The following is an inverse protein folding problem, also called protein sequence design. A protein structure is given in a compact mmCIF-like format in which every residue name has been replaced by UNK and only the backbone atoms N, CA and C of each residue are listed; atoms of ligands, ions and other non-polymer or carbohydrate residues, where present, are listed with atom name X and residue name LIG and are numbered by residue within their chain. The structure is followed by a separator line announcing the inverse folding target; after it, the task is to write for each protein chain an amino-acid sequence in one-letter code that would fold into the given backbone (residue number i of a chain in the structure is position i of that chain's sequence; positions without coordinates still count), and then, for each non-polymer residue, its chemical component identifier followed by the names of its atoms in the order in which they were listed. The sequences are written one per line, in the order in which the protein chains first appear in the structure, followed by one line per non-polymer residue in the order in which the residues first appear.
data_IF_246129357875
#
_entry.id   IF_246129357875
#
_cell.length_a   1.000
_cell.length_b   1.000
_cell.length_c   1.000
_cell.angle_alpha   90.00
_cell.angle_beta   90.00
_cell.angle_gamma   90.00
#
_symmetry.space_group_name_H-M   'P 1'
#
loop_
_entity.id
_entity.type
_entity.pdbx_description
1 polymer ?
#
# COMPACT_ATOMS: atom_id res chain seq x y z
N UNK A 1 32.76 12.81 17.51
CA UNK A 1 31.63 12.69 17.11
C UNK A 1 31.48 14.38 16.38
N UNK A 2 30.49 14.72 15.84
CA UNK A 2 30.37 15.65 15.57
C UNK A 2 29.14 16.55 16.44
N UNK A 3 28.93 17.50 17.22
CA UNK A 3 28.48 17.93 17.92
C UNK A 3 26.58 17.73 18.04
N UNK A 4 25.31 17.44 18.90
CA UNK A 4 23.92 17.35 18.16
C UNK A 4 23.37 18.59 17.87
N UNK A 5 24.22 19.94 17.84
CA UNK A 5 23.51 21.04 17.95
C UNK A 5 23.86 21.54 16.39
N UNK A 6 25.28 20.79 16.11
CA UNK A 6 25.26 20.99 14.11
C UNK A 6 24.72 20.28 14.04
N UNK A 7 23.98 19.41 13.66
CA UNK A 7 23.27 18.43 12.91
C UNK A 7 21.96 19.51 12.47
N UNK A 8 21.82 19.09 10.95
CA UNK A 8 22.18 18.16 10.63
C UNK A 8 23.56 18.41 9.59
N UNK A 9 24.29 17.29 9.43
CA UNK A 9 25.54 17.96 8.38
C UNK A 9 24.67 17.66 6.84
N UNK A 10 23.95 19.15 6.33
CA UNK A 10 24.26 19.01 5.03
C UNK A 10 25.26 18.50 4.28
N UNK A 11 24.80 17.96 2.72
CA UNK A 11 25.59 17.54 1.77
C UNK A 11 25.32 18.87 0.76
N UNK A 12 26.82 18.95 0.61
CA UNK A 12 27.19 19.97 -0.10
C UNK A 12 26.38 19.82 -1.84
N UNK A 13 26.10 20.67 -2.50
CA UNK A 13 25.55 20.89 -4.02
C UNK A 13 26.78 20.24 -4.86
N UNK A 14 26.45 18.96 -5.76
CA UNK A 14 27.07 18.94 -6.21
C UNK A 14 26.63 18.61 -7.98
N UNK A 15 27.54 19.14 -9.10
CA UNK A 15 26.84 19.05 -10.44
C UNK A 15 27.46 17.86 -10.86
N UNK A 16 28.08 16.87 -10.47
CA UNK A 16 28.53 15.49 -11.04
C UNK A 16 28.58 14.37 -9.40
N UNK A 17 27.50 13.80 -9.69
CA UNK A 17 27.87 12.51 -8.38
C UNK A 17 28.98 11.25 -9.06
N UNK A 18 29.26 11.39 -10.06
CA UNK A 18 29.87 10.36 -10.50
C UNK A 18 31.18 9.44 -9.41
N UNK A 19 31.28 7.83 -9.94
CA UNK A 19 32.39 7.40 -9.02
C UNK A 19 33.60 8.28 -9.80
N UNK A 20 34.76 8.71 -9.14
CA UNK A 20 36.08 9.19 -9.35
C UNK A 20 36.62 8.31 -9.84
N UNK A 21 36.51 7.36 -10.08
CA UNK A 21 37.70 5.94 -10.31
C UNK A 21 38.52 5.64 -9.47
N UNK A 22 38.35 6.81 -8.50
CA UNK A 22 39.55 6.70 -7.67
C UNK A 22 39.48 5.30 -5.93
N UNK A 23 37.98 5.13 -6.12
CA UNK A 23 37.36 4.35 -5.10
C UNK A 23 36.92 5.20 -3.57
N UNK A 24 37.61 6.51 -3.80
CA UNK A 24 36.94 7.62 -3.01
C UNK A 24 35.89 8.49 -3.16
N UNK A 25 35.15 8.62 -2.30
CA UNK A 25 33.72 9.39 -2.53
C UNK A 25 33.92 10.62 -2.82
N UNK A 26 32.72 10.80 -3.88
CA UNK A 26 32.56 12.57 -4.50
C UNK A 26 32.88 13.09 -3.84
N UNK A 27 32.43 13.25 -2.45
CA UNK A 27 32.57 14.53 -0.93
C UNK A 27 33.57 14.46 -0.91
N UNK A 28 34.66 13.70 -1.12
CA UNK A 28 36.27 13.67 -1.17
C UNK A 28 36.87 14.93 -1.49
N UNK A 29 36.39 15.10 -2.88
CA UNK A 29 36.81 16.38 -3.50
C UNK A 29 36.31 17.76 -3.54
N UNK A 30 35.79 17.96 -2.11
CA UNK A 30 34.87 18.94 -1.96
C UNK A 30 35.72 19.87 -0.58
N UNK A 31 36.46 20.67 -0.62
CA UNK A 31 37.82 21.04 0.17
C UNK A 31 37.13 22.36 1.32
N UNK A 32 36.00 22.58 0.82
CA UNK A 32 35.24 23.40 1.42
C UNK A 32 34.73 22.91 2.25
N UNK A 33 34.02 21.59 1.89
CA UNK A 33 33.36 20.84 2.88
C UNK A 33 33.67 20.16 3.96
N UNK A 34 34.77 19.37 3.17
CA UNK A 34 35.52 18.23 3.86
C UNK A 34 36.22 18.70 5.14
N UNK A 35 36.93 19.64 4.86
CA UNK A 35 38.04 20.71 6.20
C UNK A 35 37.31 20.77 6.73
N UNK A 36 37.32 20.84 8.28
CA UNK A 36 37.14 21.10 9.15
C UNK A 36 37.41 21.32 10.54
N UNK A 37 36.92 21.77 11.72
CA UNK A 37 37.82 21.40 13.14
C UNK A 37 37.28 20.18 13.59
N UNK A 38 38.65 20.13 14.32
CA UNK A 38 38.64 18.88 15.69
C UNK A 38 37.59 19.62 16.57
N UNK A 39 35.91 18.65 16.84
CA UNK A 39 35.17 19.64 18.26
C UNK A 39 35.90 19.00 19.56
N UNK A 40 36.73 18.64 19.64
CA UNK A 40 37.67 17.90 21.02
C UNK A 40 38.91 18.94 20.89
N UNK A 41 39.39 18.83 20.28
CA UNK A 41 40.86 19.78 20.11
C UNK A 41 41.14 21.40 19.67
N UNK A 42 40.31 21.41 18.76
CA UNK A 42 40.09 22.64 17.79
C UNK A 42 41.15 22.41 16.79
N UNK A 43 41.92 21.57 16.48
CA UNK A 43 42.70 21.22 15.42
C UNK A 43 42.38 21.33 14.21
N UNK A 44 42.85 21.23 12.85
CA UNK A 44 42.82 20.94 11.71
C UNK A 44 42.17 19.17 11.40
N UNK A 45 40.81 19.24 11.13
CA UNK A 45 40.47 18.09 10.81
C UNK A 45 39.41 17.41 9.46
N UNK A 46 38.89 16.33 8.73
CA UNK A 46 38.00 16.15 8.26
C UNK A 46 36.97 15.49 8.43
N UNK A 47 35.79 15.79 7.46
CA UNK A 47 34.92 15.15 7.51
C UNK A 47 34.87 13.25 6.90
N UNK A 48 33.86 12.41 7.69
CA UNK A 48 33.63 11.27 7.06
C UNK A 48 33.54 11.66 5.88
N UNK A 49 33.48 11.12 4.36
CA UNK A 49 33.07 11.26 3.37
C UNK A 49 32.65 10.14 2.48
N UNK A 50 32.50 8.95 3.31
CA UNK A 50 31.14 8.33 2.96
C UNK A 50 29.98 8.51 3.45
N UNK A 51 29.12 8.45 2.36
CA UNK A 51 27.70 8.43 3.03
C UNK A 51 26.58 7.32 3.55
N UNK A 52 26.11 7.23 4.23
CA UNK A 52 24.97 6.14 4.50
C UNK A 52 24.47 5.65 3.73
N UNK A 53 24.17 4.59 3.12
CA UNK A 53 23.33 3.56 2.37
C UNK A 53 22.00 3.91 2.35
N UNK A 54 21.00 3.57 1.46
CA UNK A 54 19.56 3.82 1.32
C UNK A 54 18.80 2.96 2.22
N UNK A 55 19.52 2.23 3.28
CA UNK A 55 19.07 1.09 4.21
C UNK A 55 18.97 2.20 5.42
N UNK A 56 19.71 2.35 5.64
CA UNK A 56 20.11 3.74 6.98
C UNK A 56 18.40 4.57 7.30
N UNK A 57 18.30 5.00 5.34
CA UNK A 57 16.47 5.65 6.08
C UNK A 57 15.63 4.65 6.27
N UNK A 58 15.44 3.57 5.31
CA UNK A 58 14.48 2.53 4.87
C UNK A 58 14.38 1.06 6.51
N UNK A 59 15.26 1.20 7.43
CA UNK A 59 15.37 1.11 8.25
C UNK A 59 14.32 1.22 9.80
N UNK A 60 14.22 2.50 9.56
CA UNK A 60 13.35 3.31 10.82
C UNK A 60 12.11 4.06 9.91
N UNK A 61 11.59 4.26 8.77
CA UNK A 61 11.05 5.14 8.12
C UNK A 61 9.82 5.24 8.76
N UNK A 62 8.83 3.82 9.16
CA UNK A 62 7.70 3.60 9.80
C UNK A 62 7.75 4.15 11.25
N UNK A 63 8.35 4.27 11.55
CA UNK A 63 8.75 4.39 12.93
C UNK A 63 8.33 6.45 12.71
N UNK A 64 8.30 6.79 11.73
CA UNK A 64 8.71 8.67 11.65
C UNK A 64 7.42 8.98 11.20
N UNK A 65 6.59 7.89 10.65
CA UNK A 65 5.36 8.23 9.98
C UNK A 65 4.70 8.38 11.23
N UNK A 66 4.61 8.10 12.43
CA UNK A 66 3.97 8.51 13.69
C UNK A 66 4.54 9.93 14.21
N UNK A 67 5.32 10.31 13.91
CA UNK A 67 5.58 11.96 14.13
C UNK A 67 6.33 12.52 12.99
N UNK A 68 5.64 12.63 12.04
CA UNK A 68 7.21 12.92 10.64
C UNK A 68 7.82 14.35 10.41
N UNK A 69 7.00 15.47 11.40
CA UNK A 69 7.67 16.96 12.08
C UNK A 69 8.39 17.14 12.90
N UNK A 70 8.76 15.84 13.60
CA UNK A 70 9.60 16.55 14.84
C UNK A 70 10.53 16.52 14.84
N UNK A 71 11.24 17.96 15.37
CA UNK A 71 12.19 18.53 15.06
C UNK A 71 13.48 17.79 16.02
N UNK A 72 12.77 17.49 17.40
CA UNK A 72 13.57 17.28 18.66
C UNK A 72 13.82 16.00 19.01
N UNK A 73 13.10 14.89 18.50
CA UNK A 73 13.13 13.60 18.65
C UNK A 73 12.57 12.68 17.35
N UNK A 74 12.74 11.42 17.47
CA UNK A 74 12.70 10.49 16.30
C UNK A 74 11.32 10.44 16.29
N UNK A 75 10.25 10.55 17.44
CA UNK A 75 9.16 10.58 17.44
C UNK A 75 8.47 10.82 18.65
N UNK A 76 7.29 11.24 19.14
CA UNK A 76 6.73 11.41 20.47
C UNK A 76 6.34 10.11 20.80
N UNK A 77 6.72 10.11 22.59
CA UNK A 77 6.25 8.80 22.48
C UNK A 77 4.77 8.31 22.91
N UNK A 78 3.83 9.44 23.08
CA UNK A 78 2.55 9.01 23.27
C UNK A 78 2.15 8.62 22.26
N UNK A 79 3.02 9.57 20.57
CA UNK A 79 2.30 9.19 19.49
C UNK A 79 3.33 7.62 18.79
N UNK A 80 4.14 6.81 19.45
CA UNK A 80 4.62 5.74 19.19
C UNK A 80 3.86 4.76 19.64
N UNK A 81 3.28 4.96 21.23
CA UNK A 81 2.59 3.91 21.88
C UNK A 81 1.43 3.82 21.33
N UNK A 82 0.84 4.53 20.50
CA UNK A 82 -0.36 4.89 19.82
C UNK A 82 -0.50 3.85 18.62
N UNK A 83 0.72 4.06 18.04
CA UNK A 83 0.36 3.78 16.18
C UNK A 83 1.39 2.31 16.52
N UNK A 84 2.61 2.21 17.40
CA UNK A 84 3.43 0.87 17.29
C UNK A 84 2.71 -0.48 17.94
N UNK A 85 2.80 -1.09 17.67
CA UNK A 85 3.62 -1.59 16.34
C UNK A 85 2.81 -1.68 15.14
N UNK A 86 3.63 -1.55 13.94
CA UNK A 86 2.81 -2.39 12.95
C UNK A 86 1.94 -3.42 13.07
N UNK A 87 0.02 -3.34 12.78
CA UNK A 87 -0.26 -4.39 12.37
C UNK A 87 -0.19 -5.41 11.67
N UNK A 88 0.00 -4.92 10.72
CA UNK A 88 0.09 -5.73 9.41
C UNK A 88 1.52 -5.05 8.64
N UNK A 89 2.20 -5.91 8.41
CA UNK A 89 3.28 -5.20 7.03
C UNK A 89 3.16 -6.15 5.75
N UNK A 90 3.26 -5.37 4.54
CA UNK A 90 3.01 -6.28 3.94
C UNK A 90 4.18 -5.87 2.35
N UNK A 91 5.07 -6.89 1.92
CA UNK A 91 6.42 -6.70 1.22
C UNK A 91 6.74 -7.96 0.29
N UNK A 92 7.15 -7.81 -0.68
CA UNK A 92 8.16 -8.96 -1.14
C UNK A 92 8.95 -9.70 -0.58
N UNK A 93 9.27 -10.63 -0.90
CA UNK A 93 10.50 -11.72 -0.66
C UNK A 93 11.68 -11.13 -0.87
N UNK A 94 11.94 -10.17 -1.95
CA UNK A 94 13.32 -9.43 -2.08
C UNK A 94 13.81 -8.88 -0.60
N UNK A 95 12.74 -8.69 0.32
CA UNK A 95 13.76 -8.10 1.23
C UNK A 95 13.37 -8.61 2.78
N UNK A 96 13.10 -10.09 2.50
CA UNK A 96 13.35 -10.75 3.61
C UNK A 96 14.78 -10.98 4.54
N UNK A 97 16.11 -10.62 3.50
CA UNK A 97 17.14 -10.54 4.54
C UNK A 97 18.02 -9.44 4.27
N UNK A 98 17.06 -8.19 3.81
CA UNK A 98 17.59 -7.14 3.61
C UNK A 98 17.00 -6.02 4.52
N UNK A 99 15.68 -5.27 4.33
CA UNK A 99 15.21 -4.13 5.32
C UNK A 99 14.66 -4.81 6.06
N UNK A 100 14.15 -5.91 6.21
CA UNK A 100 13.12 -6.59 7.59
C UNK A 100 14.42 -7.21 8.51
N UNK A 101 15.29 -7.45 8.07
CA UNK A 101 16.41 -7.81 8.98
C UNK A 101 17.09 -6.22 9.57
N UNK A 102 17.59 -5.23 8.84
CA UNK A 102 18.19 -4.49 9.24
C UNK A 102 16.81 -3.49 10.19
N UNK A 103 15.32 -3.04 9.97
CA UNK A 103 14.52 -2.84 10.62
C UNK A 103 14.29 -3.32 11.44
N UNK A 104 14.37 -5.26 11.86
CA UNK A 104 14.36 -5.38 13.24
C UNK A 104 15.63 -5.06 14.09
N UNK A 105 16.51 -4.80 13.83
CA UNK A 105 18.12 -4.93 14.29
C UNK A 105 17.76 -3.37 15.03
N UNK A 106 17.61 -2.65 14.03
CA UNK A 106 17.75 -1.21 14.37
C UNK A 106 16.13 -0.80 15.64
N UNK A 107 14.95 -1.73 15.22
CA UNK A 107 13.95 -1.14 16.04
C UNK A 107 14.34 -1.87 17.75
N UNK A 108 14.82 -3.27 17.58
CA UNK A 108 15.48 -3.41 19.01
C UNK A 108 16.81 -2.84 19.61
N UNK A 109 17.79 -1.91 18.93
CA UNK A 109 18.30 -1.12 19.65
C UNK A 109 17.63 -0.18 20.14
N UNK A 110 16.34 0.80 19.71
CA UNK A 110 15.64 1.45 19.52
C UNK A 110 14.98 1.38 21.58
N UNK A 111 14.47 0.05 21.29
CA UNK A 111 13.55 -0.89 22.38
C UNK A 111 15.22 -0.78 23.58
N UNK A 112 16.00 -1.07 22.75
CA UNK A 112 17.13 -1.46 24.59
C UNK A 112 17.25 0.15 25.05
N UNK A 113 17.11 1.27 24.42
CA UNK A 113 17.36 2.47 24.92
C UNK A 113 16.31 3.65 25.51
N UNK A 114 15.53 2.43 25.18
CA UNK A 114 13.48 3.03 25.79
C UNK A 114 12.89 4.24 24.85
N UNK A 115 13.32 3.75 23.52
CA UNK A 115 12.71 4.64 22.85
C UNK A 115 11.52 4.52 21.91
N UNK A 116 11.24 3.09 21.80
CA UNK A 116 10.03 2.51 21.36
C UNK A 116 9.16 1.28 22.29
N UNK A 117 8.16 1.44 21.97
CA UNK A 117 6.88 1.10 22.80
C UNK A 117 7.31 -1.16 23.30
N UNK A 118 8.05 -1.73 22.42
CA UNK A 118 8.33 -3.14 22.52
C UNK A 118 9.32 -3.20 21.58
N UNK A 119 9.29 -4.91 21.87
CA UNK A 119 10.74 -5.31 20.98
C UNK A 119 10.66 -5.48 19.66
N UNK A 120 9.64 -5.62 18.99
CA UNK A 120 9.62 -5.70 17.17
C UNK A 120 8.63 -5.32 16.98
N UNK A 121 9.27 -4.55 15.48
CA UNK A 121 7.92 -3.52 14.97
C UNK A 121 6.87 -3.97 14.10
N UNK A 122 7.26 -5.31 13.81
CA UNK A 122 5.85 -5.77 13.25
C UNK A 122 4.72 -6.84 13.51
N UNK A 123 3.76 -6.91 13.78
CA UNK A 123 2.78 -8.08 14.73
C UNK A 123 2.82 -9.49 13.49
N UNK A 124 2.15 -8.63 12.49
CA UNK A 124 1.84 -9.81 11.07
C UNK A 124 2.51 -9.12 9.91
N UNK A 125 3.40 -10.42 9.16
CA UNK A 125 4.22 -9.89 8.41
C UNK A 125 3.62 -11.00 7.03
N UNK A 126 3.27 -10.41 5.88
CA UNK A 126 2.81 -11.26 5.15
C UNK A 126 3.46 -10.56 3.30
N UNK A 127 3.76 -11.92 2.29
CA UNK A 127 4.72 -11.29 1.21
C UNK A 127 3.43 -11.57 0.41
N UNK A 128 3.76 -10.80 -0.59
CA UNK A 128 2.79 -10.84 -1.83
C UNK A 128 3.52 -11.23 -3.01
N UNK A 129 2.93 -11.80 -3.74
CA UNK A 129 3.32 -12.66 -5.41
C UNK A 129 3.82 -11.56 -6.07
N UNK A 130 4.37 -11.86 -7.69
CA UNK A 130 5.18 -10.77 -8.14
C UNK A 130 4.19 -11.06 -9.35
N UNK A 131 3.62 -10.01 -10.06
CA UNK A 131 2.85 -9.52 -11.26
C UNK A 131 4.28 -9.92 -12.55
N UNK A 132 3.73 -10.68 -13.26
CA UNK A 132 4.46 -10.97 -14.49
C UNK A 132 4.17 -9.76 -15.36
N UNK A 133 5.12 -9.82 -16.86
CA UNK A 133 4.10 -9.30 -17.86
C UNK A 133 3.32 -10.37 -18.73
N UNK A 134 2.71 -10.31 -19.69
CA UNK A 134 1.70 -10.89 -19.98
C UNK A 134 2.41 -12.37 -20.82
N UNK A 135 3.98 -12.00 -21.59
CA UNK A 135 4.66 -13.02 -21.82
C UNK A 135 5.34 -13.88 -20.65
N UNK A 136 5.10 -13.92 -18.95
CA UNK A 136 5.03 -14.69 -18.35
C UNK A 136 6.48 -14.10 -17.59
N UNK A 137 7.28 -13.57 -18.13
CA UNK A 137 8.69 -12.92 -17.58
C UNK A 137 8.95 -11.71 -16.67
N UNK A 138 9.64 -11.18 -15.88
CA UNK A 138 9.82 -9.97 -14.80
C UNK A 138 9.39 -9.14 -15.20
N UNK A 139 8.70 -8.39 -15.50
CA UNK A 139 8.74 -6.90 -15.99
C UNK A 139 10.09 -6.28 -15.64
N UNK A 140 10.44 -5.81 -17.23
CA UNK A 140 11.48 -4.72 -17.17
C UNK A 140 12.06 -4.09 -18.30
N UNK A 141 12.34 -2.65 -17.88
CA UNK A 141 12.29 -1.44 -18.82
C UNK A 141 12.92 -2.21 -20.54
N UNK A 142 14.27 -2.99 -20.07
CA UNK A 142 14.93 -3.71 -21.17
C UNK A 142 14.40 -4.78 -22.20
N UNK A 143 13.37 -5.59 -21.63
CA UNK A 143 12.44 -6.01 -22.24
C UNK A 143 11.62 -5.43 -23.19
N UNK A 144 11.34 -4.13 -22.38
CA UNK A 144 10.10 -3.35 -23.41
C UNK A 144 8.09 -3.91 -22.70
N UNK A 145 8.46 -5.17 -21.90
CA UNK A 145 7.16 -5.79 -21.50
C UNK A 145 7.00 -4.99 -19.98
N UNK A 146 6.88 -3.53 -19.64
CA UNK A 146 6.41 -2.98 -18.45
C UNK A 146 5.13 -2.77 -18.87
N UNK A 147 3.76 -3.08 -18.14
CA UNK A 147 2.49 -2.52 -18.10
C UNK A 147 2.94 -1.50 -17.43
N UNK A 148 2.18 -0.29 -18.41
CA UNK A 148 1.88 1.22 -17.87
C UNK A 148 0.42 1.56 -17.14
N UNK A 149 0.23 1.52 -15.53
CA UNK A 149 -0.90 1.75 -14.78
C UNK A 149 -1.34 2.68 -15.36
N UNK A 150 -0.88 3.66 -15.80
CA UNK A 150 -1.64 4.95 -16.53
C UNK A 150 -2.64 4.85 -17.56
N UNK A 151 -1.82 4.21 -18.30
CA UNK A 151 -2.67 3.68 -19.57
C UNK A 151 -3.77 2.88 -19.56
N UNK A 152 -3.76 1.52 -18.67
CA UNK A 152 -4.98 1.09 -18.40
C UNK A 152 -6.24 1.93 -17.01
N UNK A 153 -5.35 3.01 -16.36
CA UNK A 153 -6.80 3.50 -15.78
C UNK A 153 -7.06 4.57 -16.68
N UNK A 154 -6.03 5.32 -17.81
CA UNK A 154 -7.28 6.25 -18.94
C UNK A 154 -8.34 5.25 -19.42
N UNK A 155 -8.01 3.85 -20.29
CA UNK A 155 -8.80 2.78 -21.01
C UNK A 155 -9.48 2.44 -20.18
N UNK A 156 -9.88 1.83 -18.78
CA UNK A 156 -10.78 1.12 -17.96
C UNK A 156 -11.16 2.00 -16.86
N UNK A 157 -10.18 2.89 -16.26
CA UNK A 157 -10.62 3.45 -14.82
C UNK A 157 -9.83 2.60 -13.72
N UNK A 158 -9.83 3.66 -12.78
CA UNK A 158 -9.01 2.96 -11.58
C UNK A 158 -9.26 1.62 -10.99
N UNK A 159 -10.75 1.83 -10.87
CA UNK A 159 -11.50 0.53 -9.97
C UNK A 159 -11.19 -0.64 -10.63
N UNK A 160 -10.71 -0.38 -12.10
CA UNK A 160 -10.89 -1.64 -12.77
C UNK A 160 -9.79 -2.37 -12.63
N UNK A 161 -8.16 -1.54 -12.70
CA UNK A 161 -7.07 -1.49 -12.42
C UNK A 161 -6.94 -1.85 -10.88
N UNK A 162 -7.74 -1.80 -9.33
CA UNK A 162 -7.56 -2.15 -8.17
C UNK A 162 -8.17 -3.27 -8.18
N UNK A 163 -9.18 -3.69 -9.25
CA UNK A 163 -10.34 -4.86 -9.01
C UNK A 163 -9.70 -6.15 -9.50
N UNK A 164 -8.88 -5.96 -10.63
CA UNK A 164 -8.41 -6.97 -11.48
C UNK A 164 -7.05 -7.31 -10.93
N UNK A 165 -6.12 -6.46 -10.38
CA UNK A 165 -5.09 -6.94 -9.36
C UNK A 165 -5.43 -7.62 -8.20
N UNK A 166 -6.68 -7.32 -7.73
CA UNK A 166 -6.55 -8.56 -6.21
C UNK A 166 -7.32 -9.61 -6.92
N UNK A 167 -7.95 -9.67 -8.21
CA UNK A 167 -8.69 -11.08 -8.96
C UNK A 167 -7.85 -11.57 -9.66
N UNK A 168 -6.42 -11.27 -9.65
CA UNK A 168 -6.02 -11.85 -10.93
C UNK A 168 -5.40 -13.11 -10.70
N UNK A 169 -5.22 -13.44 -9.05
CA UNK A 169 -4.58 -14.89 -8.60
C UNK A 169 -4.66 -14.82 -7.03
N UNK A 170 -4.18 -15.30 -6.16
CA UNK A 170 -3.87 -15.73 -5.23
C UNK A 170 -2.72 -14.54 -4.42
N UNK A 171 -2.99 -14.15 -3.72
CA UNK A 171 -2.33 -13.00 -3.27
C UNK A 171 -0.51 -12.79 -2.91
N UNK A 172 -0.70 -13.96 -2.82
CA UNK A 172 0.88 -14.80 -2.60
C UNK A 172 1.60 -15.62 -3.74
N UNK A 173 0.92 -15.37 -4.44
CA UNK A 173 1.20 -16.19 -6.15
C UNK A 173 1.52 -15.26 -7.15
N UNK A 174 3.00 -15.56 -7.97
CA UNK A 174 3.30 -15.03 -9.16
C UNK A 174 2.66 -15.18 -10.00
N UNK A 175 1.72 -14.39 -11.39
CA UNK A 175 0.91 -14.30 -11.72
C UNK A 175 1.40 -13.04 -12.97
N UNK A 176 0.96 -13.94 -14.18
CA UNK A 176 1.04 -12.97 -15.51
C UNK A 176 -0.12 -12.09 -15.48
N UNK A 177 0.06 -11.22 -16.12
CA UNK A 177 -0.50 -10.02 -16.19
C UNK A 177 -1.87 -10.44 -17.57
N UNK A 178 -3.05 -10.12 -17.84
CA UNK A 178 -3.95 -10.28 -18.71
C UNK A 178 -4.64 -9.28 -19.03
N UNK A 179 -4.51 -8.37 -19.98
CA UNK A 179 -5.47 -7.37 -20.76
C UNK A 179 -7.34 -8.13 -20.67
N UNK A 180 -7.25 -9.42 -21.21
CA UNK A 180 -8.54 -10.25 -20.98
C UNK A 180 -9.37 -10.04 -19.28
N UNK A 181 -8.42 -10.51 -18.84
CA UNK A 181 -8.62 -10.63 -17.35
C UNK A 181 -9.24 -8.53 -16.80
N UNK A 182 -8.52 -7.79 -17.24
CA UNK A 182 -9.08 -6.72 -17.07
C UNK A 182 -9.96 -6.26 -17.99
N UNK A 183 -10.76 -6.35 -19.14
CA UNK A 183 -11.64 -6.62 -19.48
C UNK A 183 -12.85 -6.90 -19.02
N UNK A 184 -12.42 -7.91 -18.01
CA UNK A 184 -13.47 -8.64 -17.67
C UNK A 184 -14.37 -8.40 -16.35
N UNK A 185 -13.63 -7.67 -15.40
CA UNK A 185 -13.51 -6.57 -14.22
C UNK A 185 -13.75 -5.59 -15.22
N UNK A 186 -13.88 -4.85 -15.85
CA UNK A 186 -14.64 -3.88 -16.43
C UNK A 186 -15.97 -4.07 -16.70
N UNK A 187 -16.06 -5.15 -17.62
CA UNK A 187 -17.68 -5.48 -17.88
C UNK A 187 -18.20 -6.02 -16.34
N UNK A 188 -17.72 -6.15 -15.65
CA UNK A 188 -18.24 -6.98 -14.36
C UNK A 188 -18.68 -5.68 -13.54
N UNK A 189 -17.94 -4.26 -13.34
CA UNK A 189 -18.15 -2.81 -12.82
C UNK A 189 -19.43 -2.49 -13.62
N UNK A 190 -19.01 -2.75 -15.17
CA UNK A 190 -20.55 -2.12 -15.80
C UNK A 190 -21.93 -2.64 -15.53
N UNK A 191 -21.98 -4.09 -15.04
CA UNK A 191 -23.01 -4.73 -14.58
C UNK A 191 -23.39 -4.06 -13.47
N UNK A 192 -22.73 -4.23 -12.20
CA UNK A 192 -22.98 -3.40 -11.32
C UNK A 192 -23.54 -2.19 -11.43
N UNK A 193 -22.67 -1.17 -12.22
CA UNK A 193 -23.32 -0.07 -12.46
C UNK A 193 -25.18 0.29 -12.76
N UNK A 194 -25.06 -0.55 -13.91
CA UNK A 194 -26.15 -1.01 -14.64
C UNK A 194 -27.39 -1.00 -13.50
N UNK A 195 -27.27 -2.48 -13.14
CA UNK A 195 -27.97 -2.86 -12.01
C UNK A 195 -28.07 -1.94 -10.76
N UNK A 196 -27.61 -1.28 -10.29
CA UNK A 196 -27.85 -0.52 -9.23
C UNK A 196 -28.75 0.89 -9.89
N UNK A 197 -28.33 1.91 -11.06
CA UNK A 197 -29.41 2.40 -11.47
C UNK A 197 -30.82 2.12 -12.14
N UNK A 198 -30.98 0.44 -12.25
CA UNK A 198 -32.36 0.24 -12.88
C UNK A 198 -33.11 -0.51 -11.98
N UNK A 199 -32.30 -0.47 -11.03
CA UNK A 199 -33.33 -1.05 -9.38
C UNK A 199 -34.60 -1.11 -9.43
N UNK A 200 -35.29 -2.03 -9.75
CA UNK A 200 -37.14 -1.93 -9.60
C UNK A 200 -37.64 -1.12 -8.34
N UNK A 201 -36.58 -1.47 -7.39
CA UNK A 201 -37.25 -1.37 -5.83
C UNK A 201 -38.33 -2.52 -5.39
N UNK A 202 -38.52 -3.00 -4.13
CA UNK A 202 -39.60 -3.68 -3.85
C UNK A 202 -39.26 -4.26 -2.66
N UNK A 203 -39.46 -5.33 -1.81
CA UNK A 203 -39.40 -5.94 -0.83
C UNK A 203 -38.21 -7.13 -1.01
N UNK A 204 -37.34 -7.19 -0.56
CA UNK A 204 -36.09 -8.48 -0.52
C UNK A 204 -36.80 -9.71 -0.26
N UNK A 205 -36.59 -10.84 -0.66
CA UNK A 205 -37.23 -12.07 -0.30
C UNK A 205 -36.04 -12.62 0.04
N UNK A 206 -36.46 -13.75 1.18
CA UNK A 206 -35.49 -14.19 2.61
C UNK A 206 -34.30 -14.78 1.21
N UNK A 207 -34.50 -15.29 0.12
CA UNK A 207 -33.29 -15.76 -0.43
C UNK A 207 -32.23 -14.85 -1.03
N UNK A 208 -32.57 -13.71 -1.07
CA UNK A 208 -31.76 -12.43 -1.17
C UNK A 208 -31.24 -11.94 0.02
N UNK A 209 -32.05 -12.02 0.70
CA UNK A 209 -31.48 -11.36 2.26
C UNK A 209 -29.74 -12.36 2.75
N UNK A 210 -30.06 -13.51 2.57
CA UNK A 210 -29.59 -14.80 2.61
C UNK A 210 -28.47 -14.79 1.85
N UNK A 211 -28.28 -14.31 0.77
CA UNK A 211 -27.36 -14.25 -0.13
C UNK A 211 -26.10 -12.95 0.08
N UNK A 212 -27.05 -11.92 0.18
CA UNK A 212 -25.64 -10.52 0.95
C UNK A 212 -25.49 -11.35 2.33
N UNK A 213 -25.93 -11.68 2.88
CA UNK A 213 -25.23 -12.10 4.60
C UNK A 213 -24.31 -13.36 4.42
N UNK A 214 -24.62 -14.14 3.22
CA UNK A 214 -23.43 -14.80 2.75
C UNK A 214 -22.34 -14.08 2.33
N UNK A 215 -22.66 -13.15 1.51
CA UNK A 215 -21.37 -12.39 0.59
C UNK A 215 -20.86 -11.50 1.91
N UNK A 216 -21.33 -10.75 2.66
CA UNK A 216 -20.65 -10.02 4.07
C UNK A 216 -19.77 -11.11 4.63
N UNK A 217 -19.96 -12.16 5.20
CA UNK A 217 -19.16 -13.25 5.92
C UNK A 217 -18.21 -13.60 5.30
N UNK A 218 -18.64 -14.03 3.39
CA UNK A 218 -16.88 -13.90 3.26
C UNK A 218 -16.03 -13.32 2.81
N UNK A 219 -16.79 -11.93 2.97
CA UNK A 219 -15.56 -11.09 2.78
C UNK A 219 -14.78 -10.46 3.62
N UNK A 220 -15.78 -10.57 4.74
CA UNK A 220 -15.22 -10.73 6.25
C UNK A 220 -13.93 -11.68 6.22
N UNK A 221 -13.99 -12.68 6.04
CA UNK A 221 -13.31 -13.87 6.09
C UNK A 221 -11.95 -14.02 5.26
N UNK A 222 -12.25 -13.33 3.50
CA UNK A 222 -11.30 -13.64 2.59
C UNK A 222 -10.41 -12.15 3.35
N UNK A 223 -10.81 -11.35 3.51
CA UNK A 223 -10.15 -9.70 4.05
C UNK A 223 -9.13 -10.18 4.98
N UNK A 224 -9.49 -10.80 5.74
CA UNK A 224 -8.55 -11.35 6.77
C UNK A 224 -7.40 -12.26 6.21
N UNK A 225 -7.86 -13.39 6.07
CA UNK A 225 -7.18 -14.13 5.24
C UNK A 225 -6.36 -13.59 3.65
N UNK A 226 -6.52 -12.47 3.74
CA UNK A 226 -5.68 -12.22 2.18
C UNK A 226 -6.13 -12.79 0.86
N UNK A 227 -7.72 -13.48 0.31
CA UNK A 227 -8.13 -14.06 -0.12
C UNK A 227 -8.44 -13.44 -1.13
N UNK A 228 -7.70 -11.84 -1.48
CA UNK A 228 -8.63 -11.50 -2.21
C UNK A 228 -9.23 -11.53 -3.76
N UNK A 229 -8.87 -12.53 -4.27
CA UNK A 229 -8.98 -13.42 -5.43
C UNK A 229 -10.89 -13.96 -5.39
N UNK A 230 -10.71 -14.63 -4.07
CA UNK A 230 -11.92 -15.24 -4.00
C UNK A 230 -13.21 -13.80 -3.58
N UNK A 231 -12.67 -13.42 -2.37
CA UNK A 231 -13.56 -12.04 -2.60
C UNK A 231 -14.02 -12.00 -3.87
N UNK A 232 -13.10 -10.98 -4.64
CA UNK A 232 -13.78 -10.93 -5.81
C UNK A 232 -15.03 -11.48 -6.46
N UNK A 233 -14.27 -12.87 -7.30
CA UNK A 233 -15.14 -13.38 -7.28
C UNK A 233 -16.43 -14.19 -6.59
N UNK A 234 -16.94 -13.92 -5.41
CA UNK A 234 -18.25 -13.85 -4.23
C UNK A 234 -18.73 -12.44 -4.81
N UNK A 235 -18.22 -11.55 -5.51
CA UNK A 235 -18.99 -9.95 -5.34
C UNK A 235 -19.39 -10.42 -6.95
N UNK A 236 -18.60 -10.74 -7.35
CA UNK A 236 -19.14 -10.97 -9.57
C UNK A 236 -20.67 -12.22 -9.46
N UNK A 237 -19.98 -13.45 -9.01
CA UNK A 237 -22.01 -14.26 -8.24
C UNK A 237 -22.32 -13.19 -7.93
N UNK A 238 -22.68 -12.77 -6.64
CA UNK A 238 -23.39 -12.22 -6.17
C UNK A 238 -24.36 -11.18 -7.05
N UNK A 239 -23.13 -9.92 -7.74
CA UNK A 239 -24.27 -9.93 -9.03
C UNK A 239 -25.11 -10.41 -10.37
N UNK A 240 -23.83 -11.79 -10.59
CA UNK A 240 -25.10 -12.29 -11.37
C UNK A 240 -26.66 -12.88 -10.79
N UNK A 241 -26.15 -13.59 -9.49
CA UNK A 241 -27.42 -13.71 -9.03
C UNK A 241 -28.40 -12.59 -8.42
N UNK A 242 -28.34 -11.46 -8.23
CA UNK A 242 -28.98 -10.43 -8.58
C UNK A 242 -29.62 -9.64 -9.42
N UNK A 243 -28.71 -9.88 -10.80
CA UNK A 243 -29.14 -9.86 -12.04
C UNK A 243 -30.74 -10.63 -12.27
N UNK A 244 -30.48 -11.99 -12.14
CA UNK A 244 -31.62 -12.76 -11.78
C UNK A 244 -32.35 -12.78 -10.74
N UNK A 245 -32.69 -11.90 -10.18
CA UNK A 245 -33.56 -11.44 -8.92
C UNK A 245 -33.84 -10.24 -8.94
N UNK A 246 -33.73 -9.23 -9.46
CA UNK A 246 -34.22 -7.73 -9.67
C UNK A 246 -34.82 -7.37 -8.91
N UNK A 247 -36.21 -8.29 -9.44
CA UNK A 247 -37.53 -7.87 -8.94
C UNK A 247 -37.62 -7.79 -7.11
N UNK A 248 -36.64 -8.70 -6.67
CA UNK A 248 -36.61 -9.30 -5.56
C UNK A 248 -35.25 -8.72 -4.34
N UNK A 249 -34.84 -7.56 -5.65
CA UNK A 249 -33.70 -7.08 -4.35
C UNK A 249 -34.24 -5.01 -4.04
N UNK A 250 -34.32 -5.03 -2.80
CA UNK A 250 -34.87 -3.83 -2.86
C UNK A 250 -33.19 -2.62 -2.26
N UNK A 251 -33.71 -1.65 -1.96
CA UNK A 251 -32.12 -0.94 -2.41
C UNK A 251 -31.65 -0.62 -0.67
N UNK A 252 -32.00 -1.32 -0.11
CA UNK A 252 -30.97 -1.64 1.22
C UNK A 252 -29.94 -2.29 1.03
N UNK A 253 -30.45 -3.51 0.38
CA UNK A 253 -29.61 -4.82 -0.39
C UNK A 253 -28.45 -4.09 -1.16
N UNK A 254 -29.02 -3.19 -2.21
CA UNK A 254 -28.19 -2.66 -3.11
C UNK A 254 -26.66 -1.62 -2.00
N UNK A 255 -27.57 -1.04 -1.29
CA UNK A 255 -26.76 -0.09 -0.45
C UNK A 255 -25.51 -1.14 0.39
N UNK A 256 -26.17 -2.36 1.26
CA UNK A 256 -25.25 -3.18 1.26
C UNK A 256 -24.39 -3.66 0.67
N UNK A 257 -24.38 -3.97 -0.78
CA UNK A 257 -23.87 -4.47 -1.71
C UNK A 257 -22.30 -3.54 -2.04
N UNK A 258 -22.75 -1.87 -1.91
CA UNK A 258 -22.14 -1.26 -2.39
C UNK A 258 -20.99 -0.90 -1.03
N UNK A 259 -21.64 -0.88 0.11
CA UNK A 259 -20.58 -0.72 1.24
C UNK A 259 -19.63 -1.59 1.28
N UNK A 260 -20.10 -2.81 1.05
CA UNK A 260 -19.23 -4.21 1.24
C UNK A 260 -17.56 -3.83 -0.13
N UNK A 261 -18.59 -3.21 -1.44
CA UNK A 261 -17.11 -3.36 -2.57
C UNK A 261 -16.50 -2.10 -2.79
N UNK A 262 -17.10 -1.55 -1.51
CA UNK A 262 -16.34 0.35 -1.55
C UNK A 262 -14.45 0.24 -1.15
N UNK A 263 -14.09 -0.77 -0.21
CA UNK A 263 -12.93 -0.73 -0.28
C UNK A 263 -12.05 -0.97 -1.11
N UNK A 264 -12.45 -1.92 -2.33
CA UNK A 264 -12.14 -2.26 -3.19
C UNK A 264 -12.13 -1.43 -4.40
N UNK A 265 -13.56 -1.13 -4.91
CA UNK A 265 -13.83 -0.37 -5.98
C UNK A 265 -14.35 0.85 -5.68
N UNK A 266 -13.72 1.88 -5.09
CA UNK A 266 -14.16 3.64 -3.87
C UNK A 266 -15.05 4.27 -4.99
N UNK A 267 -14.48 4.49 -6.25
CA UNK A 267 -14.71 5.18 -7.22
C UNK A 267 -16.40 5.32 -7.73
N UNK A 268 -16.60 3.95 -7.96
CA UNK A 268 -18.06 3.91 -8.58
C UNK A 268 -18.72 3.23 -7.39
N UNK A 269 -17.94 2.86 -6.25
CA UNK A 269 -19.39 2.76 -5.17
C UNK A 269 -19.82 4.30 -4.57
N UNK A 270 -19.15 4.87 -4.27
CA UNK A 270 -19.18 6.23 -4.08
C UNK A 270 -19.87 7.24 -5.19
N UNK A 271 -20.32 7.03 -6.55
CA UNK A 271 -20.73 7.53 -7.17
C UNK A 271 -21.99 6.72 -7.72
N UNK A 272 -22.06 5.78 -7.19
CA UNK A 272 -23.28 4.76 -6.83
C UNK A 272 -24.38 5.42 -5.81
N UNK A 273 -23.24 5.36 -4.58
CA UNK A 273 -23.93 5.49 -3.62
C UNK A 273 -25.25 6.63 -3.70
N UNK A 274 -24.04 8.05 -4.24
CA UNK A 274 -24.30 9.88 -4.61
C UNK A 274 -25.93 9.25 -5.84
N UNK A 275 -25.93 8.44 -6.53
CA UNK A 275 -26.90 8.75 -7.44
C UNK A 275 -27.93 7.72 -6.58
N UNK A 276 -28.02 6.72 -5.82
CA UNK A 276 -29.19 6.53 -4.60
C UNK A 276 -29.44 7.18 -3.92
N UNK A 277 -28.99 8.44 -4.06
CA UNK A 277 -29.77 10.08 -3.02
C UNK A 277 -29.40 10.24 -1.83
N UNK A 278 -27.95 9.61 -1.66
CA UNK A 278 -27.17 10.12 -0.22
C UNK A 278 -26.44 10.94 -0.67
N UNK A 279 -26.37 11.91 0.87
CA UNK A 279 -26.04 13.63 0.61
C UNK A 279 -24.36 12.95 1.02
N UNK A 280 -24.08 12.00 1.89
CA UNK A 280 -22.67 11.57 2.71
C UNK A 280 -21.66 10.29 1.96
N UNK A 281 -20.84 10.83 2.53
CA UNK A 281 -19.87 9.84 1.59
C UNK A 281 -20.29 8.38 1.86
N UNK A 282 -20.22 7.51 1.26
CA UNK A 282 -19.95 6.10 1.13
C UNK A 282 -19.19 5.64 2.67
N UNK A 283 -17.84 5.99 2.67
CA UNK A 283 -16.78 6.04 3.58
C UNK A 283 -17.07 6.80 4.84
N UNK A 284 -18.20 7.06 5.51
CA UNK A 284 -18.50 7.62 6.15
C UNK A 284 -19.83 6.71 6.94
N UNK A 285 -20.11 5.57 6.23
CA UNK A 285 -21.07 4.50 6.96
C UNK A 285 -20.58 3.04 7.76
N UNK A 286 -21.36 2.36 8.42
CA UNK A 286 -20.90 1.63 9.14
C UNK A 286 -20.20 0.14 8.48
N UNK A 287 -19.03 -0.81 8.84
CA UNK A 287 -18.64 -1.81 8.09
C UNK A 287 -20.16 -2.89 8.54
N UNK A 288 -20.70 -3.36 7.67
CA UNK A 288 -22.07 -3.76 7.67
C UNK A 288 -22.62 -5.31 8.58
#
# INVERSE_FOLDING_TARGET
PVPEKDLPVELPYIKKYQPTGTGESPLANIPKWVNTKCPRCGGKAKRETDTMPNWAGSNWYFIRYTDPKNDKFLADSEKLKYWMPVDWYNGGMEHTTLHLLYSRFIYKFLFDIGVVPQSEPYQKRTTHGVVLAEDGRKMSKSFGNVINPDQIIKEYGTDTLRIYEMFMGPFDQAIAWSIQGVKGVRRFLEKVWKLTLNGEGGKSSERVIRAIHKLNKKIDEDLEATKFNTLIAAFMEFANFWQENKKETSKDIIERFLILLAPMAPHISEELWQNLGHKKSIFLEKWP
#
